data_IF_710684989195
#
_entry.id   IF_710684989195
#
_cell.length_a   1.000
_cell.length_b   1.000
_cell.length_c   1.000
_cell.angle_alpha   90.00
_cell.angle_beta   90.00
_cell.angle_gamma   90.00
#
_symmetry.space_group_name_H-M   'P 1'
#
loop_
_entity.id
_entity.type
_entity.pdbx_description
1 polymer ?
#
# COMPACT_ATOMS: atom_id res chain seq x y z
N UNK A 1 -12.82 -6.29 0.41
CA UNK A 1 -13.41 -6.13 1.64
C UNK A 1 -13.01 -6.43 3.32
N UNK A 2 -13.50 -5.67 4.51
CA UNK A 2 -12.83 -5.93 5.96
C UNK A 2 -14.31 -6.66 6.16
N UNK A 3 -13.63 -7.87 6.66
CA UNK A 3 -14.62 -8.60 7.96
C UNK A 3 -14.04 -8.42 9.25
N UNK A 4 -15.10 -8.54 10.48
CA UNK A 4 -14.35 -8.79 11.68
C UNK A 4 -15.39 -9.70 12.21
N UNK A 5 -14.36 -11.18 12.49
CA UNK A 5 -15.38 -11.75 13.65
C UNK A 5 -15.91 -11.72 14.63
N UNK A 6 -17.34 -11.72 15.20
CA UNK A 6 -18.13 -10.88 16.24
C UNK A 6 -17.35 -11.88 17.50
N UNK A 7 -16.78 -13.18 17.88
CA UNK A 7 -16.80 -13.77 18.94
C UNK A 7 -15.43 -13.37 18.84
N UNK A 8 -14.02 -13.28 18.13
CA UNK A 8 -12.93 -12.87 18.61
C UNK A 8 -12.51 -11.58 18.40
N UNK A 9 -13.03 -11.11 17.87
CA UNK A 9 -12.42 -9.81 16.82
C UNK A 9 -11.69 -9.35 16.07
N UNK A 10 -11.31 -10.51 15.28
CA UNK A 10 -10.06 -10.94 14.43
C UNK A 10 -11.00 -10.07 13.28
N UNK A 11 -9.94 -9.59 12.64
CA UNK A 11 -10.15 -8.56 11.70
C UNK A 11 -9.72 -9.37 10.30
N UNK A 12 -10.24 -9.60 9.29
CA UNK A 12 -9.86 -9.96 7.78
C UNK A 12 -9.96 -9.24 6.71
N UNK A 13 -9.30 -8.96 5.60
CA UNK A 13 -9.13 -7.98 4.93
C UNK A 13 -9.40 -8.80 3.14
N UNK A 14 -10.16 -9.31 2.33
CA UNK A 14 -9.98 -10.22 1.27
C UNK A 14 -10.33 -9.05 0.03
N UNK A 15 -9.63 -9.68 -0.79
CA UNK A 15 -9.80 -8.86 -2.02
C UNK A 15 -8.49 -7.80 -2.17
N UNK A 16 -6.99 -8.34 -1.80
CA UNK A 16 -6.27 -6.99 -1.47
C UNK A 16 -5.30 -6.82 -3.31
N UNK A 17 -5.34 -6.09 -3.55
CA UNK A 17 -4.59 -5.57 -4.76
C UNK A 17 -4.08 -4.08 -4.79
N UNK A 18 -2.88 -4.27 -5.17
CA UNK A 18 -1.82 -3.22 -4.73
C UNK A 18 -2.33 -2.19 -5.68
N UNK A 19 -2.68 -1.05 -5.34
CA UNK A 19 -2.97 0.09 -6.07
C UNK A 19 -1.51 0.73 -6.96
N UNK A 20 -1.45 0.16 -8.69
CA UNK A 20 -0.60 0.20 -9.17
C UNK A 20 -1.20 1.77 -10.38
N UNK A 21 -0.56 2.42 -10.78
CA UNK A 21 -0.90 3.37 -11.76
C UNK A 21 -0.87 2.68 -13.38
N UNK A 22 -1.95 2.53 -13.85
CA UNK A 22 -1.59 1.78 -14.96
C UNK A 22 -1.07 2.55 -16.27
N UNK A 23 -0.80 3.93 -15.58
CA UNK A 23 -0.17 4.83 -16.85
C UNK A 23 1.14 5.14 -16.87
N UNK A 24 2.04 4.68 -15.25
CA UNK A 24 3.07 5.16 -15.02
C UNK A 24 3.91 3.67 -14.35
N UNK A 25 2.82 2.37 -14.11
CA UNK A 25 3.67 1.62 -13.69
C UNK A 25 4.46 1.70 -12.35
N UNK A 26 3.99 2.52 -11.57
CA UNK A 26 4.46 2.90 -10.14
C UNK A 26 3.53 2.54 -8.80
N UNK A 27 3.44 2.01 -8.22
CA UNK A 27 2.41 2.55 -6.87
C UNK A 27 2.16 3.38 -6.81
N UNK A 28 0.84 3.70 -6.74
CA UNK A 28 -0.13 5.05 -6.85
C UNK A 28 -0.39 4.97 -5.25
N UNK A 29 0.40 6.63 -4.73
CA UNK A 29 0.56 6.79 -3.35
C UNK A 29 -0.53 8.12 -3.21
N UNK A 30 -0.79 8.51 -3.99
CA UNK A 30 -1.79 9.43 -3.94
C UNK A 30 -3.38 9.65 -3.52
N UNK A 31 -3.68 8.52 -2.80
CA UNK A 31 -4.74 8.45 -1.93
C UNK A 31 -4.98 9.33 -1.14
N UNK A 32 -5.88 10.27 -1.12
CA UNK A 32 -6.14 11.18 0.10
C UNK A 32 -6.28 10.94 1.20
N UNK A 33 -6.41 9.69 1.53
CA UNK A 33 -6.48 9.07 3.01
C UNK A 33 -5.39 7.87 2.82
N UNK A 34 -4.36 7.92 3.77
CA UNK A 34 -3.19 6.72 4.00
C UNK A 34 -3.19 5.63 3.85
N UNK A 35 -4.79 4.61 4.88
CA UNK A 35 -5.52 4.07 5.17
C UNK A 35 -6.99 4.52 5.74
N UNK A 36 -7.54 3.43 5.70
CA UNK A 36 -9.06 3.02 6.10
C UNK A 36 -8.90 3.08 7.56
N UNK A 37 -9.36 4.66 8.38
CA UNK A 37 -9.43 4.96 9.67
C UNK A 37 -10.46 5.68 9.37
N UNK A 38 -11.97 5.68 8.94
CA UNK A 38 -13.29 6.26 8.84
C UNK A 38 -13.78 6.99 10.46
N UNK A 39 -15.00 7.60 10.43
CA UNK A 39 -15.27 8.04 11.53
C UNK A 39 -15.91 6.49 12.07
N UNK A 40 -16.87 5.96 12.01
CA UNK A 40 -17.00 4.25 12.80
C UNK A 40 -16.11 3.99 13.22
N UNK A 41 -15.26 3.47 12.66
CA UNK A 41 -13.88 2.81 13.06
C UNK A 41 -13.28 3.48 14.14
N UNK A 42 -13.33 4.88 14.06
CA UNK A 42 -12.13 5.43 14.94
C UNK A 42 -12.93 5.19 15.97
N UNK A 43 -14.40 5.91 16.49
CA UNK A 43 -15.47 5.64 17.43
C UNK A 43 -15.46 4.33 18.07
N UNK A 44 -15.37 3.54 17.37
CA UNK A 44 -15.36 1.72 17.62
C UNK A 44 -13.94 1.74 18.23
N UNK A 45 -12.39 2.11 17.84
CA UNK A 45 -11.36 1.79 18.54
C UNK A 45 -11.73 2.46 19.52
N UNK A 46 -12.12 3.55 19.67
CA UNK A 46 -11.77 5.39 20.76
C UNK A 46 -10.28 5.64 20.68
N UNK A 47 -10.62 6.98 20.92
CA UNK A 47 -9.15 7.82 20.64
C UNK A 47 -7.96 6.97 21.73
N UNK A 48 -8.17 6.58 22.77
CA UNK A 48 -7.39 5.90 23.65
C UNK A 48 -7.01 4.93 23.22
N UNK A 49 -7.50 3.98 21.92
CA UNK A 49 -7.28 3.07 21.45
C UNK A 49 -6.01 3.09 20.19
N UNK A 50 -6.56 4.38 19.68
CA UNK A 50 -5.87 4.97 18.41
C UNK A 50 -4.58 5.43 18.99
N UNK A 51 -4.21 6.12 19.71
CA UNK A 51 -3.01 6.87 20.21
C UNK A 51 -1.99 6.05 21.27
N UNK A 52 -2.56 4.70 21.80
CA UNK A 52 -2.08 3.86 22.38
C UNK A 52 -1.67 2.72 21.50
N UNK A 53 -2.58 1.58 21.87
CA UNK A 53 -2.29 0.57 21.23
C UNK A 53 -2.44 0.13 19.63
N UNK A 54 -2.64 1.04 19.14
CA UNK A 54 -2.93 1.31 17.14
C UNK A 54 -1.65 1.61 16.92
N UNK A 55 -1.49 2.79 17.64
CA UNK A 55 -0.18 3.31 16.72
C UNK A 55 1.30 2.76 17.27
N UNK A 56 1.18 1.83 18.92
CA UNK A 56 2.32 1.44 19.30
C UNK A 56 2.33 0.13 18.36
N UNK A 57 1.24 -0.91 18.02
CA UNK A 57 1.18 -1.76 17.08
C UNK A 57 2.00 -1.45 15.74
N UNK A 58 1.34 -0.42 15.02
CA UNK A 58 2.22 0.02 13.66
C UNK A 58 3.29 0.51 13.88
N UNK A 59 4.07 1.02 14.90
CA UNK A 59 5.64 1.14 15.17
C UNK A 59 6.27 -0.36 15.60
N UNK A 60 5.51 -1.25 16.30
CA UNK A 60 6.19 -2.18 16.20
C UNK A 60 6.43 -3.25 15.30
N UNK A 61 5.31 -3.08 14.37
CA UNK A 61 5.34 -4.30 13.41
C UNK A 61 6.13 -3.38 12.50
N UNK A 62 6.50 -2.06 12.03
CA UNK A 62 7.29 -1.72 10.94
C UNK A 62 8.64 -1.95 11.56
N UNK A 63 9.14 -1.83 12.67
CA UNK A 63 9.99 -2.47 13.10
C UNK A 63 10.94 -3.95 12.92
N UNK A 64 9.39 -5.01 13.06
CA UNK A 64 9.89 -6.17 13.22
C UNK A 64 9.73 -6.53 11.68
N UNK A 65 10.08 -5.94 10.64
CA UNK A 65 9.99 -5.54 8.79
C UNK A 65 10.90 -4.91 8.72
N UNK A 66 11.67 -4.02 10.09
CA UNK A 66 13.36 -3.39 9.37
C UNK A 66 14.68 -4.30 9.90
N UNK A 67 14.15 -4.73 11.18
CA UNK A 67 15.08 -5.38 12.04
C UNK A 67 14.78 -6.53 12.76
N UNK A 68 15.78 -7.61 12.51
CA UNK A 68 16.82 -7.62 11.53
C UNK A 68 16.72 -8.94 10.75
N UNK A 69 15.44 -8.67 9.93
CA UNK A 69 15.48 -9.38 8.62
C UNK A 69 15.57 -9.08 7.47
N UNK A 70 16.47 -9.08 6.92
CA UNK A 70 16.38 -8.62 5.31
C UNK A 70 15.72 -9.84 4.20
N UNK A 71 14.64 -10.47 4.53
CA UNK A 71 14.25 -11.49 3.43
C UNK A 71 12.79 -10.83 3.11
N UNK A 72 12.36 -9.67 3.77
CA UNK A 72 11.44 -8.88 2.95
C UNK A 72 11.23 -8.11 1.70
N UNK A 73 12.66 -7.33 1.28
CA UNK A 73 12.84 -7.12 0.01
C UNK A 73 13.01 -8.29 -0.80
N UNK A 74 12.67 -9.36 -0.48
CA UNK A 74 13.17 -10.14 -1.47
C UNK A 74 11.63 -11.21 -1.76
N UNK A 75 11.04 -11.26 -0.89
CA UNK A 75 9.72 -11.24 -1.41
C UNK A 75 8.58 -10.54 -1.85
N UNK A 76 8.77 -9.09 -1.19
CA UNK A 76 7.76 -8.48 -2.00
C UNK A 76 8.44 -8.19 -3.88
N UNK A 77 10.05 -8.76 -3.76
CA UNK A 77 10.86 -8.15 -5.23
C UNK A 77 9.98 -9.24 -6.11
N UNK A 78 9.79 -10.90 -5.45
CA UNK A 78 8.77 -11.60 -6.08
C UNK A 78 7.56 -11.67 -6.25
N UNK A 79 6.74 -10.76 -5.33
CA UNK A 79 5.17 -10.26 -5.54
C UNK A 79 5.01 -8.99 -6.27
N UNK A 80 5.61 -8.19 -6.50
CA UNK A 80 5.61 -7.18 -6.86
C UNK A 80 6.37 -7.41 -8.75
N UNK A 81 6.90 -8.33 -9.06
CA UNK A 81 7.19 -8.74 -10.55
C UNK A 81 6.40 -9.36 -11.27
N UNK A 82 5.21 -10.31 -10.69
CA UNK A 82 4.42 -11.19 -10.89
C UNK A 82 2.71 -9.81 -11.32
N UNK A 83 2.74 -9.22 -10.16
CA UNK A 83 1.73 -7.86 -10.39
C UNK A 83 2.43 -6.99 -11.51
N UNK A 84 3.77 -6.29 -11.76
CA UNK A 84 3.93 -5.65 -12.78
C UNK A 84 3.77 -6.38 -14.48
N UNK A 85 4.57 -7.42 -14.20
CA UNK A 85 4.18 -8.55 -15.53
C UNK A 85 2.34 -8.41 -15.96
N UNK A 86 2.09 -8.90 -14.79
CA UNK A 86 0.19 -8.88 -15.17
C UNK A 86 -0.39 -7.49 -15.43
N UNK A 87 0.31 -6.36 -15.38
CA UNK A 87 -0.08 -5.03 -15.89
C UNK A 87 0.14 -5.14 -17.44
N UNK A 88 1.82 -5.19 -17.55
CA UNK A 88 2.11 -5.00 -19.17
C UNK A 88 1.73 -5.93 -19.17
N UNK A 89 1.28 -7.20 -19.52
CA UNK A 89 0.43 -7.95 -19.92
C UNK A 89 -1.17 -7.62 -20.39
N UNK A 90 -1.82 -7.04 -19.41
CA UNK A 90 -3.09 -6.37 -19.57
C UNK A 90 -3.17 -5.56 -20.81
N UNK A 91 -1.92 -4.02 -20.75
CA UNK A 91 -1.85 -3.23 -21.20
C UNK A 91 -1.63 -3.73 -22.89
N UNK A 92 -0.41 -4.62 -22.83
CA UNK A 92 -0.35 -5.49 -24.27
C UNK A 92 -1.23 -6.14 -25.01
N UNK A 93 -2.75 -6.45 -24.34
CA UNK A 93 -3.51 -7.06 -24.53
C UNK A 93 -4.68 -5.58 -25.19
N UNK A 94 -5.24 -4.87 -24.51
CA UNK A 94 -5.53 -3.75 -24.72
C UNK A 94 -5.38 -2.65 -26.11
N UNK A 95 -3.56 -2.67 -26.00
CA UNK A 95 -3.48 -2.23 -27.27
C UNK A 95 -3.38 -3.21 -28.68
N UNK A 96 -3.29 -4.38 -28.49
CA UNK A 96 -3.42 -4.71 -29.62
C UNK A 96 -4.37 -5.08 -30.35
N UNK A 97 -5.41 -4.97 -29.29
CA UNK A 97 -6.56 -4.57 -30.01
C UNK A 97 -6.73 -3.12 -30.90
N UNK A 98 -5.70 -2.89 -31.16
CA UNK A 98 -5.68 -1.24 -32.37
C UNK A 98 -4.63 -1.61 -33.32
N UNK A 99 -3.90 -2.43 -33.09
CA UNK A 99 -2.96 -2.68 -34.25
C UNK A 99 -1.56 -3.80 -34.40
N UNK A 100 -1.65 -4.68 -35.74
CA UNK A 100 -1.13 -5.47 -35.23
C UNK A 100 0.45 -5.54 -35.41
N UNK A 101 1.31 -5.73 -34.47
CA UNK A 101 3.05 -5.58 -34.75
C UNK A 101 3.58 -7.10 -34.40
N UNK A 102 4.71 -7.01 -35.03
CA UNK A 102 5.64 -8.28 -34.73
C UNK A 102 6.15 -8.79 -33.50
N UNK A 103 5.99 -10.10 -33.25
CA UNK A 103 6.04 -10.26 -32.04
C UNK A 103 8.07 -10.54 -31.51
N UNK A 104 8.80 -10.03 -32.29
CA UNK A 104 9.82 -10.94 -31.87
C UNK A 104 11.14 -9.87 -31.30
N UNK A 105 10.52 -8.60 -30.79
CA UNK A 105 11.91 -7.70 -30.83
C UNK A 105 12.09 -7.15 -28.80
N UNK A 106 10.89 -7.37 -28.20
CA UNK A 106 10.56 -6.94 -26.53
C UNK A 106 11.20 -7.54 -25.69
N UNK A 107 12.18 -8.63 -25.69
CA UNK A 107 12.33 -9.60 -24.66
C UNK A 107 13.53 -9.55 -23.83
N UNK A 108 14.40 -8.66 -24.33
CA UNK A 108 15.94 -8.35 -23.38
C UNK A 108 14.98 -7.06 -22.43
N UNK A 109 14.81 -5.87 -23.15
CA UNK A 109 14.75 -4.91 -22.53
C UNK A 109 13.37 -4.37 -22.01
N UNK A 110 12.44 -5.17 -22.16
CA UNK A 110 11.17 -5.38 -20.89
C UNK A 110 11.63 -6.23 -20.01
N UNK A 111 12.45 -6.97 -19.86
CA UNK A 111 12.96 -7.80 -18.58
C UNK A 111 13.66 -6.81 -17.89
N UNK A 112 14.68 -6.02 -17.82
CA UNK A 112 15.35 -5.05 -17.48
C UNK A 112 15.05 -4.25 -16.75
N UNK A 113 13.38 -3.56 -17.88
CA UNK A 113 12.87 -2.26 -17.42
C UNK A 113 11.54 -3.07 -15.97
N UNK A 114 11.42 -3.91 -16.03
CA UNK A 114 10.61 -4.75 -15.65
C UNK A 114 11.37 -4.67 -14.14
N UNK A 115 12.50 -5.03 -13.99
CA UNK A 115 13.55 -5.84 -12.52
C UNK A 115 13.81 -4.29 -11.98
N UNK A 116 14.30 -3.30 -12.63
CA UNK A 116 14.46 -1.49 -12.82
C UNK A 116 12.72 -0.86 -11.65
N UNK A 117 11.98 -1.18 -12.64
CA UNK A 117 10.19 -0.62 -11.75
C UNK A 117 10.43 -1.70 -10.04
N UNK A 118 10.72 -2.73 -10.32
CA UNK A 118 10.35 -3.65 -9.14
C UNK A 118 11.13 -3.44 -7.80
N UNK A 119 12.42 -3.03 -8.20
CA UNK A 119 13.41 -2.25 -7.53
C UNK A 119 12.96 -1.21 -6.69
N UNK A 120 12.37 -0.22 -7.69
CA UNK A 120 11.98 1.00 -7.28
C UNK A 120 10.94 1.17 -6.19
N UNK A 121 9.99 0.00 -6.61
CA UNK A 121 8.67 0.18 -6.09
C UNK A 121 8.76 -0.56 -4.61
N UNK A 122 9.83 -1.45 -4.46
CA UNK A 122 10.68 -2.03 -3.21
C UNK A 122 11.17 -1.16 -2.35
N UNK A 123 11.92 -0.48 -2.98
CA UNK A 123 13.22 0.45 -2.28
C UNK A 123 11.69 1.88 -1.92
N UNK A 124 10.51 2.07 -2.11
CA UNK A 124 9.42 2.93 -1.90
C UNK A 124 8.74 2.19 -0.36
N UNK A 125 8.37 1.13 -0.80
CA UNK A 125 8.02 0.60 0.64
C UNK A 125 8.86 0.46 2.22
N UNK A 126 9.88 0.24 1.64
CA UNK A 126 11.26 0.02 2.74
C UNK A 126 11.25 1.66 3.00
N UNK A 127 11.38 2.51 2.19
CA UNK A 127 11.71 3.58 3.03
C UNK A 127 10.65 3.96 3.94
N UNK A 128 9.40 4.01 3.34
CA UNK A 128 8.28 4.15 4.65
C UNK A 128 8.19 3.15 5.36
N UNK A 129 8.25 1.77 5.21
CA UNK A 129 8.62 0.82 6.57
C UNK A 129 9.51 1.75 7.70
N UNK A 130 10.58 2.19 7.27
CA UNK A 130 12.32 2.64 7.88
C UNK A 130 11.14 4.03 8.53
N UNK A 131 10.71 4.71 7.85
CA UNK A 131 9.61 6.16 8.66
C UNK A 131 8.93 6.13 9.73
N UNK A 132 8.20 5.05 9.54
CA UNK A 132 7.27 4.17 10.52
C UNK A 132 8.40 3.47 11.85
N UNK A 133 9.22 3.51 11.84
CA UNK A 133 10.12 2.11 12.39
C UNK A 133 10.58 3.11 13.52
N UNK A 134 11.05 4.41 13.59
CA UNK A 134 11.56 4.92 14.44
C UNK A 134 10.77 5.98 15.34
N UNK A 135 10.76 5.84 17.01
CA UNK A 135 9.47 5.95 17.97
C UNK A 135 10.16 7.16 18.50
N UNK A 136 11.59 7.23 18.85
CA UNK A 136 12.52 7.61 19.77
C UNK A 136 12.65 9.53 19.16
N UNK A 137 12.63 9.90 18.06
CA UNK A 137 13.05 11.29 17.41
C UNK A 137 11.70 11.54 17.81
N UNK A 138 12.25 12.86 19.06
CA UNK A 138 10.83 13.68 19.00
C UNK A 138 9.92 14.86 17.45
N UNK A 139 10.89 14.24 16.50
CA UNK A 139 10.33 14.41 15.04
C UNK A 139 9.59 13.69 14.21
N UNK A 140 9.72 12.25 14.90
CA UNK A 140 8.96 10.94 14.18
C UNK A 140 7.16 11.46 14.82
N UNK A 141 6.42 12.37 14.71
CA UNK A 141 5.21 12.17 14.89
C UNK A 141 4.50 11.37 13.56
N UNK A 142 5.54 10.55 12.50
CA UNK A 142 4.76 10.39 11.33
C UNK A 142 3.88 9.42 11.15
N UNK A 143 3.77 8.43 12.35
CA UNK A 143 2.33 7.56 12.92
C UNK A 143 0.94 8.26 13.01
N UNK A 144 1.24 9.32 14.09
CA UNK A 144 0.47 10.30 14.09
C UNK A 144 -0.24 11.19 13.07
N UNK A 145 0.63 11.44 12.54
CA UNK A 145 0.46 12.53 11.05
C UNK A 145 -0.46 11.69 10.09
N UNK A 146 -0.31 10.23 10.18
CA UNK A 146 -0.56 9.43 9.33
C UNK A 146 -2.14 9.53 9.56
N UNK A 147 -2.28 9.16 11.16
CA UNK A 147 -3.87 8.79 11.38
C UNK A 147 -4.73 10.04 11.43
N UNK A 148 -4.15 11.74 11.78
CA UNK A 148 -4.19 12.74 11.53
C UNK A 148 -5.09 12.92 9.86
N UNK A 149 -4.48 12.66 9.45
CA UNK A 149 -4.47 12.36 7.85
C UNK A 149 -5.67 11.17 7.32
N UNK A 150 -5.57 10.21 8.04
CA UNK A 150 -6.80 9.30 8.00
C UNK A 150 -7.83 9.54 7.95
N UNK A 151 -8.12 10.65 9.17
CA UNK A 151 -9.49 10.78 9.97
C UNK A 151 -10.10 12.49 9.20
N UNK A 152 -9.07 13.12 8.92
CA UNK A 152 -9.05 14.47 8.53
C UNK A 152 -10.31 14.02 7.15
N UNK A 153 -11.66 15.56 7.42
CA UNK A 153 -12.58 14.95 6.94
C UNK A 153 -12.67 15.69 5.78
N UNK A 154 -11.41 16.47 5.14
CA UNK A 154 -11.82 17.41 3.86
C UNK A 154 -10.38 15.94 3.27
N UNK A 155 -9.67 15.43 3.44
CA UNK A 155 -9.47 14.08 3.13
C UNK A 155 -10.43 12.81 2.55
N UNK A 156 -11.16 12.67 3.64
CA UNK A 156 -12.42 11.72 3.39
C UNK A 156 -13.31 12.46 2.60
N UNK A 157 -13.87 13.51 2.16
CA UNK A 157 -14.67 14.04 1.29
C UNK A 157 -14.56 13.61 -0.19
N UNK A 158 -12.76 13.56 -0.22
CA UNK A 158 -12.50 13.55 -1.52
C UNK A 158 -12.01 12.19 -1.64
N UNK A 159 -12.70 10.95 -1.52
CA UNK A 159 -12.23 9.66 -1.60
C UNK A 159 -14.02 9.50 -2.47
N UNK A 160 -13.24 8.51 -3.29
CA UNK A 160 -14.82 7.89 -4.02
C UNK A 160 -15.94 7.50 -3.17
N UNK A 161 -17.65 7.38 -3.22
CA UNK A 161 -18.59 7.23 -2.43
C UNK A 161 -18.43 5.62 -2.34
N UNK A 162 -18.49 5.02 -2.89
CA UNK A 162 -17.94 3.44 -3.02
C UNK A 162 -17.10 2.93 -1.71
N UNK A 163 -16.25 3.39 -1.61
CA UNK A 163 -15.59 3.51 -0.44
C UNK A 163 -16.15 4.04 1.03
N UNK A 164 -17.02 4.45 0.90
CA UNK A 164 -17.84 4.77 1.95
C UNK A 164 -17.62 5.82 3.55
N UNK A 165 -16.87 6.90 3.01
CA UNK A 165 -16.00 7.82 3.28
C UNK A 165 -16.35 8.00 4.86
N UNK A 166 -17.75 7.63 4.97
CA UNK A 166 -18.56 8.42 6.12
C UNK A 166 -18.98 7.16 7.08
N UNK A 167 -18.16 5.73 6.86
CA UNK A 167 -18.63 4.90 7.39
C UNK A 167 -16.76 4.32 8.48
#
# INVERSE_FOLDING_TARGET
MMYIHQDSGLMNISYYKFDINDEKEELDSNRPVPFRLTPNIAEFVTNIGITGPLSAGMVATARCFVQPNYKLCSILKAILRDEIIAIQKKRIRDNKLVEPLPDSAIDMNAMDNTIGLVNKAVAVIMSRLNAISYFDNTESKKVTNLIQSAINPDNLCRMDPAWHPWL
#
